data_IF_555857352188
#
_entry.id   IF_555857352188
#
_cell.length_a   1.000
_cell.length_b   1.000
_cell.length_c   1.000
_cell.angle_alpha   90.00
_cell.angle_beta   90.00
_cell.angle_gamma   90.00
#
_symmetry.space_group_name_H-M   'P 1'
#
loop_
_entity.id
_entity.type
_entity.pdbx_description
1 polymer ?
#
# COMPACT_ATOMS: atom_id res chain seq x y z
N UNK A 1 13.58 10.72 10.86
CA UNK A 1 11.82 11.15 11.18
C UNK A 1 11.26 9.54 11.11
N UNK A 2 10.65 9.05 11.68
CA UNK A 2 10.04 7.92 11.60
C UNK A 2 8.72 7.98 10.81
N UNK A 3 8.77 7.40 9.41
CA UNK A 3 7.28 7.27 8.59
C UNK A 3 6.37 6.01 9.30
N UNK A 4 5.24 6.03 8.91
CA UNK A 4 4.64 5.08 8.81
C UNK A 4 3.81 5.07 7.59
N UNK A 5 3.67 3.63 7.70
CA UNK A 5 2.19 3.58 6.36
C UNK A 5 1.13 2.42 7.08
N UNK A 6 0.09 3.06 6.96
CA UNK A 6 -0.91 2.29 7.42
C UNK A 6 -1.76 1.67 6.09
N UNK A 7 -2.41 -0.19 6.62
CA UNK A 7 -2.78 -0.73 5.44
C UNK A 7 -4.21 -1.50 5.77
N UNK A 8 -5.50 -1.37 4.95
CA UNK A 8 -6.65 -1.75 5.28
C UNK A 8 -7.08 -2.80 4.10
N UNK A 9 -7.34 -3.70 4.44
CA UNK A 9 -7.73 -4.97 3.83
C UNK A 9 -9.10 -5.17 3.78
N UNK A 10 -9.80 -5.49 2.74
CA UNK A 10 -10.96 -6.53 2.73
C UNK A 10 -11.51 -7.71 3.36
N UNK A 11 -10.23 -8.27 4.04
CA UNK A 11 -9.89 -9.31 4.21
C UNK A 11 -8.98 -9.95 5.57
N UNK A 12 -9.03 -10.76 6.39
CA UNK A 12 -7.66 -10.96 6.83
C UNK A 12 -6.27 -10.92 6.55
N UNK A 13 -5.62 -9.89 6.46
CA UNK A 13 -4.29 -9.94 5.43
C UNK A 13 -3.26 -11.06 6.14
N UNK A 14 -2.44 -12.03 5.14
CA UNK A 14 -1.55 -12.42 5.53
C UNK A 14 -0.45 -12.87 4.58
N UNK A 15 0.67 -12.54 4.96
CA UNK A 15 1.97 -12.74 4.67
C UNK A 15 1.95 -13.89 3.88
N UNK A 16 2.34 -14.20 2.86
CA UNK A 16 2.24 -15.86 2.29
C UNK A 16 4.15 -16.11 2.32
N UNK A 17 4.09 -17.50 2.60
CA UNK A 17 5.19 -18.07 3.18
C UNK A 17 6.53 -17.52 2.20
N UNK A 18 6.67 -17.78 1.00
CA UNK A 18 7.69 -17.03 0.14
C UNK A 18 8.13 -15.80 0.52
N UNK A 19 7.28 -14.62 0.96
CA UNK A 19 7.78 -13.39 0.95
C UNK A 19 8.10 -13.29 2.59
N UNK A 20 7.64 -14.34 3.59
CA UNK A 20 8.35 -14.69 4.68
C UNK A 20 9.48 -15.08 4.84
N UNK A 21 10.21 -16.09 4.24
CA UNK A 21 11.40 -16.98 3.45
C UNK A 21 12.31 -15.48 2.71
N UNK A 22 11.69 -14.71 2.14
CA UNK A 22 12.48 -13.56 1.47
C UNK A 22 12.85 -12.52 2.20
N UNK A 23 11.63 -12.20 3.58
CA UNK A 23 12.34 -11.09 4.54
C UNK A 23 13.63 -11.74 5.47
N UNK A 24 13.74 -13.11 5.65
CA UNK A 24 15.00 -14.12 6.79
C UNK A 24 15.56 -14.18 5.85
N UNK A 25 16.43 -14.01 4.48
CA UNK A 25 17.28 -14.11 3.70
C UNK A 25 18.51 -12.88 4.16
N UNK A 26 19.74 -13.81 4.64
CA UNK A 26 20.84 -12.78 5.09
C UNK A 26 21.91 -12.44 3.61
N UNK A 27 21.58 -13.08 2.74
CA UNK A 27 22.07 -12.93 1.81
C UNK A 27 21.77 -12.33 0.51
N UNK A 28 22.36 -11.46 0.12
CA UNK A 28 21.67 -10.54 -0.93
C UNK A 28 22.77 -10.02 -1.86
N UNK A 29 22.65 -10.45 -3.62
CA UNK A 29 24.22 -10.33 -4.20
C UNK A 29 24.17 -8.59 -4.26
N UNK A 30 23.03 -7.42 -3.99
CA UNK A 30 23.45 -6.38 -3.97
C UNK A 30 22.67 -5.78 -3.02
N UNK A 31 23.10 -4.37 -2.50
CA UNK A 31 22.18 -3.88 -1.51
C UNK A 31 20.93 -3.30 -1.45
N UNK A 32 20.63 -2.57 -3.72
CA UNK A 32 19.01 -2.56 -3.92
C UNK A 32 18.70 -3.80 -3.92
N UNK A 33 18.53 -5.12 -3.90
CA UNK A 33 17.66 -5.93 -4.13
C UNK A 33 17.71 -6.64 -2.46
N UNK A 34 17.81 -5.89 -1.77
CA UNK A 34 17.09 -5.63 0.04
C UNK A 34 15.93 -5.19 -0.14
N UNK A 35 14.88 -5.77 -0.23
CA UNK A 35 13.30 -5.24 -0.44
C UNK A 35 12.80 -6.38 0.72
N UNK A 36 11.76 -5.58 1.46
CA UNK A 36 11.27 -5.89 2.75
C UNK A 36 9.64 -5.84 2.65
N UNK A 37 8.91 -6.39 2.99
CA UNK A 37 7.65 -6.57 3.15
C UNK A 37 6.94 -7.23 3.91
N UNK A 38 6.07 -6.69 5.01
CA UNK A 38 5.70 -7.11 6.33
C UNK A 38 4.40 -6.07 6.80
N UNK A 39 3.57 -6.88 7.45
CA UNK A 39 2.24 -6.35 8.38
C UNK A 39 2.44 -6.69 9.49
N UNK A 40 2.25 -5.88 10.29
CA UNK A 40 1.41 -6.16 12.17
C UNK A 40 0.28 -5.60 12.32
N UNK A 41 0.02 -5.82 13.18
CA UNK A 41 -1.24 -5.54 14.06
C UNK A 41 -1.20 -3.84 14.44
N UNK A 42 -2.11 -3.24 14.20
CA UNK A 42 -1.99 -1.55 14.57
C UNK A 42 -1.64 -1.47 16.08
N UNK A 43 -0.95 -0.64 16.20
CA UNK A 43 -1.07 -0.24 17.98
C UNK A 43 -2.04 0.55 18.68
N UNK A 44 -2.30 0.01 19.61
CA UNK A 44 -3.95 0.76 20.20
C UNK A 44 -4.01 2.28 20.65
N UNK A 45 -2.42 2.76 19.86
CA UNK A 45 -2.29 4.48 20.07
C UNK A 45 -2.97 4.45 18.87
N UNK A 46 -2.51 4.14 17.29
CA UNK A 46 -2.51 4.09 16.47
C UNK A 46 -4.42 4.66 15.95
N UNK A 47 -4.67 2.86 17.02
CA UNK A 47 -6.17 2.84 16.65
C UNK A 47 -7.69 3.91 16.29
N UNK A 48 -7.39 4.70 17.66
CA UNK A 48 -8.13 6.46 17.68
C UNK A 48 -7.44 7.32 16.60
N UNK A 49 -6.42 7.42 16.07
CA UNK A 49 -5.61 7.81 15.15
C UNK A 49 -6.02 8.42 13.92
N UNK A 50 -6.74 6.40 13.68
CA UNK A 50 -7.30 6.20 12.49
C UNK A 50 -8.19 5.89 12.12
N UNK A 51 -9.71 6.00 13.53
CA UNK A 51 -10.82 5.96 13.27
C UNK A 51 -11.30 6.52 11.63
N UNK A 52 -11.93 5.80 11.39
CA UNK A 52 -12.96 6.81 10.04
C UNK A 52 -12.32 6.87 8.93
N UNK A 53 -10.64 6.57 8.76
CA UNK A 53 -9.35 6.93 7.97
C UNK A 53 -10.16 5.43 6.64
N UNK A 54 -10.16 4.54 7.24
CA UNK A 54 -10.34 3.39 6.19
C UNK A 54 -11.81 3.05 6.10
N UNK A 55 -11.69 2.39 4.53
CA UNK A 55 -13.67 1.77 4.80
C UNK A 55 -13.50 0.45 4.88
N UNK A 56 -12.61 -0.30 5.04
CA UNK A 56 -12.50 -2.00 4.94
C UNK A 56 -11.90 -1.96 6.96
N UNK A 57 -12.09 -3.37 7.47
CA UNK A 57 -12.26 -3.51 8.60
C UNK A 57 -10.84 -3.88 9.45
N UNK A 58 -10.48 -4.91 8.48
CA UNK A 58 -8.58 -5.10 9.06
C UNK A 58 -7.59 -4.10 8.91
N UNK A 59 -7.36 -3.84 9.59
CA UNK A 59 -6.26 -2.49 9.52
C UNK A 59 -5.08 -3.23 10.45
N UNK A 60 -3.69 -2.84 9.34
CA UNK A 60 -2.87 -3.00 9.62
C UNK A 60 -1.47 -1.77 9.82
N UNK A 61 -0.19 -1.82 10.62
CA UNK A 61 0.63 -1.36 10.01
C UNK A 61 1.56 -1.81 9.58
N UNK A 62 2.31 -1.59 7.93
CA UNK A 62 2.58 -2.31 7.36
C UNK A 62 3.89 -1.20 7.09
N UNK A 63 4.98 -2.40 6.41
CA UNK A 63 6.55 -1.94 6.11
C UNK A 63 6.38 -2.28 4.39
N UNK A 64 7.84 -1.39 3.73
CA UNK A 64 7.88 -1.80 2.24
C UNK A 64 6.51 -1.62 1.79
N UNK A 65 5.39 -1.06 1.59
CA UNK A 65 4.59 -0.30 0.66
C UNK A 65 5.21 -0.04 -0.16
N UNK A 66 4.80 -0.01 -1.79
CA UNK A 66 5.44 0.92 -2.68
C UNK A 66 6.71 0.23 -3.09
N UNK A 67 7.45 -1.07 -2.38
CA UNK A 67 8.46 -1.83 -3.51
C UNK A 67 7.82 -3.06 -4.23
N UNK A 68 9.02 -3.26 -4.58
CA UNK A 68 8.53 -4.74 -5.72
C UNK A 68 8.03 -6.11 -5.60
N UNK A 69 8.17 -6.33 -4.05
CA UNK A 69 7.21 -7.53 -3.16
C UNK A 69 6.04 -7.00 -3.13
N UNK A 70 6.17 -5.65 -2.02
CA UNK A 70 4.71 -5.45 -2.33
C UNK A 70 3.58 -5.30 -3.44
N UNK A 71 3.74 -4.93 -5.03
CA UNK A 71 3.35 -5.53 -6.07
C UNK A 71 2.91 -6.43 -6.77
N UNK A 72 4.23 -7.82 -6.03
CA UNK A 72 4.45 -8.89 -6.48
C UNK A 72 3.15 -9.44 -6.04
N UNK A 73 2.83 -8.80 -4.22
CA UNK A 73 1.84 -9.82 -4.07
C UNK A 73 0.26 -9.27 -4.35
N UNK A 74 0.01 -8.01 -4.84
CA UNK A 74 -1.10 -7.43 -5.24
C UNK A 74 -1.07 -8.46 -6.45
N UNK A 75 -0.44 -8.49 -7.39
CA UNK A 75 -0.29 -9.40 -8.80
C UNK A 75 -0.56 -11.15 -8.30
N UNK A 76 -0.46 -11.56 -7.02
CA UNK A 76 -0.07 -12.75 -7.39
C UNK A 76 -1.72 -13.36 -6.41
N UNK A 77 -1.77 -12.59 -5.17
CA UNK A 77 -2.56 -12.99 -4.16
C UNK A 77 -3.70 -12.40 -3.93
N UNK A 78 -3.85 -11.16 -4.75
CA UNK A 78 -5.33 -10.59 -5.14
C UNK A 78 -6.68 -11.39 -5.27
N UNK A 79 -7.30 -12.01 -5.02
CA UNK A 79 -8.47 -12.40 -5.30
C UNK A 79 -9.60 -11.98 -6.14
N UNK A 80 -10.34 -12.10 -7.11
CA UNK A 80 -11.67 -10.98 -7.35
C UNK A 80 -12.71 -10.85 -6.32
N UNK A 81 -12.82 -9.48 -6.45
CA UNK A 81 -13.66 -8.80 -5.11
C UNK A 81 -12.72 -8.29 -3.96
N UNK A 82 -11.71 -8.90 -3.86
CA UNK A 82 -10.22 -8.26 -2.66
C UNK A 82 -10.46 -6.58 -3.20
N UNK A 83 -10.23 -5.77 -2.11
CA UNK A 83 -10.17 -4.42 -1.76
C UNK A 83 -8.83 -4.36 -0.79
N UNK A 84 -7.52 -3.33 -1.32
CA UNK A 84 -6.56 -3.01 -0.29
C UNK A 84 -6.96 -1.44 -0.19
N UNK A 85 -6.96 -0.91 0.75
CA UNK A 85 -6.52 0.48 1.13
C UNK A 85 -5.28 0.90 1.77
N UNK A 86 -4.57 1.74 1.29
CA UNK A 86 -3.33 2.19 2.08
C UNK A 86 -2.87 3.90 1.96
N UNK A 87 -3.11 4.12 3.35
CA UNK A 87 -2.02 5.82 3.68
C UNK A 87 -0.81 5.77 3.98
N UNK A 88 -0.38 6.56 3.63
CA UNK A 88 1.44 6.93 4.08
C UNK A 88 1.74 8.56 4.51
N UNK A 89 2.33 8.45 5.67
CA UNK A 89 2.24 9.51 6.30
C UNK A 89 4.06 9.62 6.77
N UNK A 90 4.47 10.79 6.59
CA UNK A 90 6.19 10.56 5.85
C UNK A 90 6.89 11.11 7.61
N UNK A 91 6.17 11.72 8.14
CA UNK A 91 6.59 11.98 9.61
C UNK A 91 5.15 11.04 10.97
N UNK A 92 5.40 10.50 11.40
CA UNK A 92 4.59 9.97 12.47
C UNK A 92 4.07 11.06 13.81
N UNK A 93 5.36 12.12 13.74
CA UNK A 93 5.42 13.35 14.81
C UNK A 93 4.22 14.05 13.82
N UNK A 94 4.08 14.41 12.65
CA UNK A 94 2.74 15.13 12.36
C UNK A 94 1.82 14.83 11.47
N UNK A 95 1.11 13.57 11.99
CA UNK A 95 0.58 12.56 11.54
C UNK A 95 -1.08 13.75 11.49
N UNK A 96 -1.67 13.89 12.55
CA UNK A 96 -2.60 15.10 12.59
C UNK A 96 -2.40 15.72 11.64
N UNK A 97 -1.25 16.68 10.83
CA UNK A 97 -1.33 17.31 9.97
C UNK A 97 -1.38 17.08 8.87
N UNK A 98 -1.17 15.90 8.87
CA UNK A 98 -0.75 15.38 7.28
C UNK A 98 -2.70 14.40 6.72
N UNK A 99 -2.73 14.05 8.03
CA UNK A 99 -4.78 13.64 8.02
C UNK A 99 -5.44 14.66 7.83
N UNK A 100 -4.99 15.54 7.96
CA UNK A 100 -6.60 17.10 8.00
C UNK A 100 -6.32 17.36 6.46
N UNK A 101 -4.65 17.39 6.28
CA UNK A 101 -4.22 18.24 4.59
C UNK A 101 -5.08 17.43 3.69
N UNK A 102 -4.66 15.88 4.05
CA UNK A 102 -5.73 15.15 3.08
C UNK A 102 -6.96 15.31 3.28
N UNK A 103 -7.81 15.23 4.21
CA UNK A 103 -9.02 15.66 4.62
C UNK A 103 -9.89 16.60 3.78
N UNK A 104 -9.09 17.71 3.50
CA UNK A 104 -9.34 18.86 3.27
C UNK A 104 -9.00 19.03 1.72
N UNK A 105 -7.79 18.39 1.20
CA UNK A 105 -7.51 18.20 0.02
C UNK A 105 -7.16 17.08 -0.58
N UNK A 106 -8.17 16.46 -0.64
CA UNK A 106 -7.79 14.15 -1.26
C UNK A 106 -7.26 14.41 -2.19
N UNK A 107 -6.22 13.92 -2.64
CA UNK A 107 -5.48 12.93 -4.13
C UNK A 107 -5.82 11.49 -3.65
N UNK A 108 -7.01 10.89 -3.97
CA UNK A 108 -7.09 9.66 -4.10
C UNK A 108 -6.50 8.94 -5.23
N UNK A 109 -5.72 7.68 -4.67
CA UNK A 109 -5.59 6.96 -6.33
C UNK A 109 -6.36 5.41 -6.36
N UNK A 110 -6.29 5.40 -7.65
CA UNK A 110 -7.77 3.89 -7.35
C UNK A 110 -6.44 3.28 -8.39
N UNK A 111 -6.19 2.08 -7.97
CA UNK A 111 -5.23 0.73 -8.86
C UNK A 111 -6.07 -0.34 -9.20
N UNK A 112 -6.64 -0.43 -10.16
CA UNK A 112 -7.29 -2.07 -10.43
C UNK A 112 -6.83 -3.07 -11.19
N UNK A 113 -6.34 -4.04 -10.28
CA UNK A 113 -5.07 -4.46 -10.72
C UNK A 113 -5.71 -6.34 -11.82
N UNK A 114 -6.67 -6.29 -11.78
CA UNK A 114 -7.24 -7.01 -12.87
C UNK A 114 -7.68 -6.36 -14.52
N UNK A 115 -8.09 -4.92 -14.51
CA UNK A 115 -8.43 -4.27 -15.58
C UNK A 115 -6.66 -3.57 -15.74
N UNK A 116 -5.76 -3.48 -15.11
CA UNK A 116 -4.53 -2.83 -15.42
C UNK A 116 -4.74 -1.53 -15.05
N UNK A 117 -5.82 -0.86 -14.92
CA UNK A 117 -5.63 0.88 -14.62
C UNK A 117 -5.14 1.29 -13.57
N UNK A 118 -4.74 2.42 -13.74
CA UNK A 118 -4.60 3.54 -12.67
C UNK A 118 -5.24 4.76 -12.69
N UNK A 119 -5.44 5.39 -11.64
CA UNK A 119 -6.67 6.48 -11.80
C UNK A 119 -6.08 7.58 -10.11
N UNK A 120 -5.68 8.68 -11.04
CA UNK A 120 -5.82 9.74 -9.74
C UNK A 120 -6.50 10.75 -10.47
N UNK A 121 -5.89 12.37 -9.73
CA UNK A 121 -6.68 13.05 -9.83
C UNK A 121 -6.19 14.16 -11.07
N UNK A 122 -5.30 13.64 -11.79
CA UNK A 122 -4.87 13.87 -13.23
C UNK A 122 -5.42 13.02 -14.34
N UNK A 123 -5.76 12.14 -13.82
CA UNK A 123 -6.52 11.35 -14.97
C UNK A 123 -6.95 10.06 -14.90
N UNK A 124 -6.66 8.82 -16.12
CA UNK A 124 -7.62 7.88 -15.90
C UNK A 124 -6.24 7.12 -17.27
N UNK A 125 -5.46 6.05 -16.53
CA UNK A 125 -4.41 5.67 -17.91
C UNK A 125 -4.89 4.15 -17.29
N UNK A 126 -4.21 3.46 -19.05
CA UNK A 126 -4.05 2.55 -18.94
C UNK A 126 -2.99 1.87 -19.32
N UNK A 127 -2.45 0.83 -18.07
CA UNK A 127 -1.52 -0.07 -17.72
C UNK A 127 -1.03 -0.51 -18.93
N UNK A 128 -0.54 -1.60 -19.38
CA UNK A 128 0.74 -2.49 -20.16
C UNK A 128 0.20 -3.78 -19.03
N UNK A 129 -0.91 -4.99 -19.46
CA UNK A 129 -1.01 -5.87 -18.83
C UNK A 129 -0.09 -6.43 -18.88
N UNK A 130 0.96 -6.50 -19.58
CA UNK A 130 2.47 -7.97 -19.40
C UNK A 130 3.24 -7.05 -18.61
N UNK A 131 3.42 -5.78 -18.29
CA UNK A 131 4.40 -4.75 -17.42
C UNK A 131 4.10 -3.78 -16.48
N UNK A 132 2.34 -4.24 -16.57
CA UNK A 132 2.26 -3.52 -15.24
C UNK A 132 2.83 -2.98 -14.04
N UNK A 133 3.40 -4.26 -13.22
CA UNK A 133 3.92 -3.94 -12.10
C UNK A 133 5.30 -2.92 -12.51
N UNK A 134 6.09 -3.32 -13.24
CA UNK A 134 7.09 -2.53 -13.85
C UNK A 134 6.88 -1.17 -14.28
N UNK A 135 5.63 -0.57 -14.60
CA UNK A 135 5.11 0.36 -15.24
C UNK A 135 4.73 1.64 -13.88
N UNK A 136 4.00 0.36 -13.17
CA UNK A 136 3.21 1.00 -12.17
C UNK A 136 4.34 1.70 -10.72
N UNK A 137 5.63 0.72 -11.08
CA UNK A 137 6.85 0.84 -10.10
C UNK A 137 7.42 2.41 -10.36
N UNK A 138 7.26 2.75 -11.29
CA UNK A 138 7.84 4.31 -12.03
C UNK A 138 6.51 5.33 -11.84
N UNK A 139 5.17 5.06 -11.42
CA UNK A 139 4.29 5.81 -10.85
C UNK A 139 4.40 6.44 -9.86
N UNK A 140 4.07 7.32 -9.22
CA UNK A 140 3.79 7.74 -7.68
C UNK A 140 2.62 7.24 -7.37
N UNK A 141 2.10 5.80 -7.22
CA UNK A 141 0.60 5.39 -6.72
C UNK A 141 0.57 5.99 -5.10
N UNK A 142 1.40 5.41 -4.24
CA UNK A 142 1.74 6.23 -2.87
C UNK A 142 1.69 7.50 -2.56
N UNK A 143 0.57 8.33 -1.98
CA UNK A 143 1.02 10.06 -1.33
C UNK A 143 0.41 9.73 0.02
N UNK A 144 0.77 10.82 0.34
CA UNK A 144 0.31 11.57 1.99
C UNK A 144 -0.97 12.06 1.96
N UNK A 145 -1.49 12.39 0.64
CA UNK A 145 -2.65 13.19 0.11
C UNK A 145 -3.59 12.85 0.19
N UNK A 146 -3.60 11.34 0.07
CA UNK A 146 -5.10 10.34 -0.32
C UNK A 146 -4.65 8.98 0.22
N UNK A 147 -5.70 8.28 0.06
CA UNK A 147 -6.00 6.68 0.34
C UNK A 147 -6.00 6.23 -0.91
N UNK A 148 -4.42 5.29 -1.37
CA UNK A 148 -4.30 4.82 -2.30
C UNK A 148 -5.17 3.21 -2.23
N UNK A 149 -6.45 2.66 -2.70
CA UNK A 149 -7.30 2.14 -3.09
C UNK A 149 -6.32 0.62 -4.21
N UNK A 150 -6.62 -0.34 -4.10
CA UNK A 150 -6.28 -1.45 -4.96
C UNK A 150 -7.64 -2.18 -5.16
N UNK A 151 -7.62 -2.52 -6.18
CA UNK A 151 -9.01 -3.34 -6.65
C UNK A 151 -8.73 -4.59 -7.08
N UNK A 152 -9.50 -5.54 -7.22
CA UNK A 152 -9.82 -6.88 -8.50
C UNK A 152 -11.19 -6.64 -9.04
N UNK A 153 -11.29 -6.40 -9.81
CA UNK A 153 -12.91 -6.73 -10.65
C UNK A 153 -13.11 -6.44 -11.88
#
# INVERSE_FOLDING_TARGET
MTEITFLASSKPFKIPEEIEEYNHRTVFEREEDVFFFSVQEIDNEWKKSIEGLFSLPYIYEANGVGNQLFLTYLAKYMEIGDVIEIYYVPSQNDFEQYRRDMEEHPEPIEVNVERYTYKNVYGFFQLNPKKWIEELSHLNYITHQGVTTFVKY
#
